data_IF_099358413847
#
_entry.id   IF_099358413847
#
_cell.length_a   1.000
_cell.length_b   1.000
_cell.length_c   1.000
_cell.angle_alpha   90.00
_cell.angle_beta   90.00
_cell.angle_gamma   90.00
#
_symmetry.space_group_name_H-M   'P 1'
#
loop_
_entity.id
_entity.type
_entity.pdbx_description
1 polymer ?
#
# COMPACT_ATOMS: atom_id res chain seq x y z
N UNK A 1 -23.73 -4.21 2.03
CA UNK A 1 -23.19 -5.07 1.01
C UNK A 1 -22.57 -4.30 -0.21
N UNK A 2 -21.62 -5.26 -0.77
CA UNK A 2 -21.27 -4.35 -2.12
C UNK A 2 -22.25 -4.92 -3.28
N UNK A 3 -22.26 -4.16 -4.27
CA UNK A 3 -23.28 -4.31 -5.46
C UNK A 3 -21.92 -4.28 -6.39
N UNK A 4 -21.99 -5.36 -7.45
CA UNK A 4 -20.95 -5.41 -8.01
C UNK A 4 -21.75 -5.15 -9.82
N UNK A 5 -21.07 -4.21 -10.20
CA UNK A 5 -21.68 -3.57 -11.32
C UNK A 5 -21.05 -4.43 -12.98
N UNK A 6 -21.84 -4.11 -13.69
CA UNK A 6 -22.00 -4.97 -14.88
C UNK A 6 -20.38 -4.84 -15.36
N UNK A 7 -19.73 -5.59 -16.13
CA UNK A 7 -18.40 -5.05 -16.96
C UNK A 7 -17.32 -5.16 -15.67
N UNK A 8 -17.56 -5.59 -14.05
CA UNK A 8 -16.28 -5.15 -13.60
C UNK A 8 -15.34 -6.35 -13.54
N UNK A 9 -15.75 -7.56 -13.88
CA UNK A 9 -14.63 -9.09 -14.23
C UNK A 9 -13.64 -8.06 -15.14
N UNK A 10 -14.39 -7.95 -16.51
CA UNK A 10 -13.98 -7.34 -17.98
C UNK A 10 -12.59 -6.25 -17.37
N UNK A 11 -12.62 -5.01 -16.52
CA UNK A 11 -12.30 -4.24 -15.93
C UNK A 11 -11.18 -4.52 -15.24
N UNK A 12 -11.34 -5.38 -14.32
CA UNK A 12 -10.15 -5.85 -13.32
C UNK A 12 -9.17 -6.53 -14.31
N UNK A 13 -9.79 -7.30 -15.38
CA UNK A 13 -8.95 -7.76 -16.19
C UNK A 13 -7.85 -7.11 -17.46
N UNK A 14 -8.53 -5.85 -17.66
CA UNK A 14 -8.05 -5.14 -18.74
C UNK A 14 -7.31 -4.07 -17.93
N UNK A 15 -7.33 -3.92 -16.87
CA UNK A 15 -6.43 -3.20 -15.80
C UNK A 15 -5.08 -4.34 -14.90
N UNK A 16 -5.11 -5.26 -15.30
CA UNK A 16 -3.83 -6.39 -15.08
C UNK A 16 -3.60 -6.72 -16.29
N UNK A 17 -3.63 -6.98 -17.75
CA UNK A 17 -3.00 -6.65 -18.58
C UNK A 17 -2.18 -5.25 -19.10
N UNK A 18 -2.97 -3.77 -18.51
CA UNK A 18 -1.93 -2.48 -18.72
C UNK A 18 -0.73 -2.75 -17.24
N UNK A 19 -1.20 -3.51 -16.39
CA UNK A 19 0.19 -3.14 -15.48
C UNK A 19 0.92 -4.27 -15.73
N UNK A 20 0.76 -5.33 -16.56
CA UNK A 20 1.45 -6.15 -16.98
C UNK A 20 2.53 -5.56 -18.17
N UNK A 21 1.88 -5.36 -19.17
CA UNK A 21 2.86 -4.22 -20.10
C UNK A 21 3.49 -3.49 -19.98
N UNK A 22 3.49 -2.76 -18.71
CA UNK A 22 4.16 -1.82 -18.13
C UNK A 22 5.32 -2.63 -17.23
N UNK A 23 5.37 -3.88 -16.91
CA UNK A 23 6.55 -4.68 -15.79
C UNK A 23 6.69 -5.71 -16.75
N UNK A 24 6.37 -6.03 -17.58
CA UNK A 24 7.16 -6.68 -19.10
C UNK A 24 8.12 -5.62 -19.94
N UNK A 25 8.09 -4.03 -20.27
CA UNK A 25 8.67 -3.58 -20.55
C UNK A 25 9.87 -2.95 -19.60
N UNK A 26 9.66 -2.60 -18.36
CA UNK A 26 10.41 -2.13 -17.39
C UNK A 26 11.26 -3.40 -16.87
N UNK A 27 11.25 -4.45 -16.52
CA UNK A 27 11.79 -5.47 -16.48
C UNK A 27 12.81 -6.01 -17.63
N UNK A 28 12.28 -5.64 -18.85
CA UNK A 28 13.62 -5.75 -20.19
C UNK A 28 14.02 -4.74 -20.23
N UNK A 29 13.81 -3.49 -19.84
CA UNK A 29 14.44 -2.53 -19.85
C UNK A 29 15.42 -2.06 -18.48
N UNK A 30 15.18 -2.58 -17.44
CA UNK A 30 16.17 -2.70 -16.00
C UNK A 30 17.04 -4.08 -16.63
N UNK A 31 16.55 -5.04 -16.77
CA UNK A 31 17.13 -6.21 -16.35
C UNK A 31 16.72 -7.50 -14.97
N UNK A 32 15.48 -7.17 -14.67
CA UNK A 32 15.41 -7.35 -13.35
C UNK A 32 13.71 -6.45 -13.16
N UNK A 33 13.21 -7.53 -12.46
CA UNK A 33 11.72 -7.12 -12.24
C UNK A 33 11.59 -6.27 -10.82
N UNK A 34 10.61 -5.18 -11.44
CA UNK A 34 10.80 -3.86 -10.09
C UNK A 34 9.28 -3.83 -10.12
N UNK A 35 8.75 -2.95 -8.93
CA UNK A 35 7.50 -2.74 -8.87
C UNK A 35 6.41 -2.43 -10.20
N UNK A 36 5.06 -2.57 -10.29
CA UNK A 36 4.67 -2.15 -11.95
C UNK A 36 3.75 -0.86 -11.54
N UNK A 37 3.49 -0.41 -10.48
CA UNK A 37 3.99 1.37 -10.27
C UNK A 37 4.02 1.45 -8.90
N UNK A 38 4.60 2.63 -8.44
CA UNK A 38 5.27 3.06 -7.52
C UNK A 38 7.30 2.80 -7.35
N UNK A 39 7.25 2.46 -9.10
CA UNK A 39 8.33 1.87 -9.17
C UNK A 39 9.92 2.38 -8.40
N UNK A 40 9.70 3.82 -8.44
CA UNK A 40 10.86 4.94 -7.92
C UNK A 40 10.27 4.68 -6.37
N UNK A 41 10.85 4.62 -5.41
CA UNK A 41 11.28 5.07 -3.94
C UNK A 41 12.02 6.65 -3.80
N UNK A 42 11.61 7.29 -2.78
CA UNK A 42 12.36 8.53 -2.67
C UNK A 42 13.30 8.31 -1.26
N UNK A 43 12.22 7.64 -0.17
CA UNK A 43 12.53 7.20 1.38
C UNK A 43 12.10 5.45 1.99
N UNK A 44 12.60 5.49 2.88
CA UNK A 44 12.41 4.40 3.61
C UNK A 44 12.26 4.94 4.86
N UNK A 45 11.56 5.42 6.30
CA UNK A 45 11.87 5.78 7.43
C UNK A 45 11.17 5.14 8.75
N UNK A 46 11.80 4.45 9.30
CA UNK A 46 11.27 4.14 10.34
C UNK A 46 10.54 5.56 11.42
N UNK A 47 9.59 4.93 11.88
CA UNK A 47 8.90 5.97 13.05
C UNK A 47 8.09 5.54 13.95
N UNK A 48 7.07 6.12 14.45
CA UNK A 48 6.05 5.74 15.81
C UNK A 48 4.69 6.44 15.67
N UNK A 49 3.85 5.22 15.16
CA UNK A 49 2.06 5.42 15.22
C UNK A 49 1.82 5.96 16.90
N UNK A 50 1.01 7.11 16.87
CA UNK A 50 0.57 7.05 17.71
C UNK A 50 -0.99 7.15 17.66
N UNK A 51 -1.32 6.14 18.49
CA UNK A 51 -3.17 6.12 18.34
C UNK A 51 -3.77 7.26 19.99
N UNK A 52 -4.12 8.00 19.45
CA UNK A 52 -4.65 8.90 20.58
C UNK A 52 -6.05 8.38 21.66
N UNK A 53 -5.81 8.55 22.97
CA UNK A 53 -7.20 8.34 23.44
C UNK A 53 -7.77 9.02 23.78
N UNK A 54 -9.25 8.10 23.71
CA UNK A 54 -10.68 9.03 23.61
C UNK A 54 -10.99 9.35 21.84
N UNK A 55 -10.40 8.44 21.25
CA UNK A 55 -11.02 8.60 19.97
C UNK A 55 -12.62 8.95 19.85
N UNK A 56 -13.06 9.72 18.53
CA UNK A 56 -14.85 9.12 18.44
C UNK A 56 -14.96 7.93 18.17
N UNK A 57 -16.48 7.49 19.29
CA UNK A 57 -16.95 5.66 18.47
C UNK A 57 -16.82 5.05 17.16
N UNK A 58 -17.02 6.23 16.04
CA UNK A 58 -17.15 5.96 14.78
C UNK A 58 -15.45 5.49 14.43
N UNK A 59 -14.33 6.14 15.16
CA UNK A 59 -12.96 6.32 14.55
C UNK A 59 -11.80 4.86 15.67
N UNK A 60 -12.72 4.86 16.46
CA UNK A 60 -11.92 3.28 17.77
C UNK A 60 -12.48 2.28 17.10
N UNK A 61 -11.84 1.27 16.14
CA UNK A 61 -12.61 0.46 15.64
C UNK A 61 -11.09 -0.08 15.22
N UNK A 62 -11.62 -1.68 15.60
CA UNK A 62 -9.62 -2.58 15.38
C UNK A 62 -8.76 -2.04 16.29
N UNK A 63 -7.60 -2.13 15.39
CA UNK A 63 -6.27 -1.54 15.94
C UNK A 63 -6.12 -0.18 16.62
N UNK A 64 -7.61 0.50 16.15
CA UNK A 64 -7.43 2.17 16.74
C UNK A 64 -8.95 1.97 17.78
N UNK A 65 -9.00 0.89 18.05
CA UNK A 65 -9.98 0.79 19.26
C UNK A 65 -9.48 0.96 20.93
N UNK A 66 -8.27 0.84 21.02
CA UNK A 66 -7.51 1.40 22.20
C UNK A 66 -6.30 2.06 21.75
N UNK A 67 -6.18 3.09 22.63
CA UNK A 67 -4.97 4.21 22.72
C UNK A 67 -3.42 3.35 22.88
N UNK A 68 -2.58 3.66 22.25
CA UNK A 68 -1.21 3.19 22.29
C UNK A 68 0.04 3.09 21.32
N UNK A 69 1.15 3.06 20.95
CA UNK A 69 2.07 3.06 20.12
C UNK A 69 2.74 2.25 19.35
N UNK A 70 2.87 2.27 18.09
CA UNK A 70 3.20 1.10 17.41
C UNK A 70 4.26 1.42 16.58
N UNK A 71 5.60 0.26 16.68
CA UNK A 71 6.35 0.55 15.46
C UNK A 71 5.76 1.00 14.53
N UNK A 72 6.14 1.70 13.21
CA UNK A 72 5.79 2.37 11.77
C UNK A 72 7.08 1.98 10.81
N UNK A 73 7.14 1.72 9.68
CA UNK A 73 7.55 1.90 8.55
C UNK A 73 6.79 2.70 7.59
N UNK A 74 7.27 3.86 7.06
CA UNK A 74 6.81 4.55 6.14
C UNK A 74 7.86 4.15 4.14
N UNK A 75 7.26 4.56 3.41
CA UNK A 75 7.90 4.19 2.06
C UNK A 75 7.50 5.39 1.21
N UNK A 76 8.19 6.34 0.64
CA UNK A 76 7.69 7.53 -0.06
C UNK A 76 7.56 6.94 -1.60
N UNK A 77 7.06 7.04 -2.52
CA UNK A 77 7.78 7.00 -3.61
C UNK A 77 6.69 7.61 -4.95
N UNK A 78 6.90 7.78 -6.39
CA UNK A 78 6.33 8.10 -7.15
C UNK A 78 5.19 7.38 -7.85
N UNK A 79 4.31 7.34 -8.68
CA UNK A 79 3.29 6.46 -8.65
C UNK A 79 3.74 5.63 -10.12
N UNK A 80 4.32 6.13 -10.91
CA UNK A 80 4.32 5.20 -12.29
C UNK A 80 4.80 4.06 -12.10
N UNK A 81 4.85 3.53 -12.90
CA UNK A 81 6.08 1.92 -13.14
C UNK A 81 6.72 1.95 -13.25
N UNK A 82 7.40 3.56 -13.82
CA UNK A 82 8.76 3.64 -14.66
C UNK A 82 10.10 4.23 -13.29
N UNK A 83 10.95 4.14 -13.39
CA UNK A 83 11.72 5.46 -12.26
C UNK A 83 12.18 6.56 -13.27
N UNK A 84 11.37 7.35 -12.94
CA UNK A 84 11.61 8.49 -13.45
C UNK A 84 12.80 9.43 -12.50
N UNK A 85 13.12 10.18 -12.99
CA UNK A 85 13.86 11.73 -12.02
C UNK A 85 12.55 12.09 -11.15
N UNK A 86 13.14 12.68 -10.23
CA UNK A 86 12.29 13.40 -9.01
C UNK A 86 12.37 15.05 -9.25
N UNK A 87 12.47 15.34 -10.42
CA UNK A 87 12.03 16.59 -10.73
C UNK A 87 10.79 16.27 -11.84
N UNK A 88 10.66 15.15 -11.72
CA UNK A 88 9.04 14.78 -12.85
C UNK A 88 7.72 15.16 -11.47
N UNK A 89 6.88 16.03 -12.37
CA UNK A 89 5.81 16.35 -11.27
C UNK A 89 5.04 15.25 -11.70
N UNK A 90 4.45 14.28 -10.75
CA UNK A 90 3.57 13.12 -10.41
C UNK A 90 3.22 13.08 -9.53
N UNK A 91 2.37 12.01 -8.97
CA UNK A 91 1.73 12.28 -7.60
C UNK A 91 2.69 11.14 -7.01
N UNK A 92 2.79 11.35 -5.29
CA UNK A 92 3.57 10.62 -4.77
C UNK A 92 3.02 9.94 -3.79
N UNK A 93 3.11 8.65 -3.96
CA UNK A 93 2.64 7.87 -2.68
C UNK A 93 3.39 7.59 -1.34
N UNK A 94 2.47 7.55 -0.27
CA UNK A 94 2.93 6.93 0.98
C UNK A 94 2.22 5.83 1.27
N UNK A 95 3.20 4.42 1.28
CA UNK A 95 2.99 3.06 2.02
C UNK A 95 3.37 3.35 3.60
N UNK A 96 2.24 3.12 3.86
CA UNK A 96 2.52 3.04 5.65
C UNK A 96 2.36 1.72 6.34
N UNK A 97 3.47 0.88 7.24
CA UNK A 97 3.55 -0.42 7.38
C UNK A 97 3.59 -0.61 8.71
N UNK A 98 2.49 -0.87 9.57
CA UNK A 98 2.25 -0.91 10.94
C UNK A 98 2.61 -2.33 11.92
N UNK A 99 3.78 -2.59 12.43
CA UNK A 99 4.07 -3.38 13.21
C UNK A 99 3.43 -3.77 14.67
N UNK A 100 3.56 -5.28 15.11
CA UNK A 100 3.02 -5.82 15.99
C UNK A 100 1.35 -5.45 16.58
N UNK A 101 0.77 -4.62 15.67
CA UNK A 101 -0.52 -4.98 15.77
C UNK A 101 -1.11 -6.44 15.83
N UNK A 102 -2.07 -6.21 17.25
CA UNK A 102 -2.54 -7.63 17.72
C UNK A 102 -4.05 -7.32 17.71
N UNK A 103 -4.95 -8.59 17.67
CA UNK A 103 -6.07 -9.13 17.30
C UNK A 103 -6.72 -9.90 16.40
N UNK A 104 -7.84 -9.89 15.93
CA UNK A 104 -8.39 -10.66 14.69
C UNK A 104 -7.89 -10.38 13.62
N UNK A 105 -7.86 -11.32 12.72
CA UNK A 105 -7.09 -10.83 11.06
C UNK A 105 -8.32 -11.77 10.56
N UNK A 106 -8.21 -11.30 9.41
CA UNK A 106 -8.91 -11.29 7.98
C UNK A 106 -8.49 -13.09 7.88
N UNK A 107 -9.15 -13.91 7.09
CA UNK A 107 -8.91 -15.32 6.50
C UNK A 107 -7.95 -15.19 5.71
N UNK A 108 -6.70 -15.86 5.90
CA UNK A 108 -5.44 -16.56 5.56
C UNK A 108 -4.36 -15.43 5.75
N UNK A 109 -4.77 -14.39 7.12
CA UNK A 109 -4.21 -13.66 7.42
C UNK A 109 -3.46 -13.72 9.13
N UNK A 110 -3.87 -14.97 9.26
CA UNK A 110 -3.72 -15.39 10.61
C UNK A 110 -2.18 -15.42 11.36
N UNK A 111 -1.50 -15.92 10.69
CA UNK A 111 -0.22 -15.55 11.45
C UNK A 111 0.82 -14.05 10.81
N UNK A 112 -0.17 -12.86 10.43
CA UNK A 112 0.26 -11.76 10.33
C UNK A 112 0.54 -11.06 11.41
N UNK A 113 1.38 -10.64 11.42
CA UNK A 113 2.26 -9.26 12.72
C UNK A 113 2.06 -7.91 12.21
N UNK A 114 1.39 -8.00 10.76
CA UNK A 114 1.37 -6.29 10.51
C UNK A 114 0.51 -5.46 10.11
N UNK A 115 0.14 -4.90 9.86
CA UNK A 115 -1.04 -3.89 9.02
C UNK A 115 -0.42 -3.30 7.89
#
# INVERSE_FOLDING_TARGET
METIPDGEADAIKGLGEQVKVIQDKTTADYGTAIRGIHAKGHAIVSGTLEVMANLPPELAQGMFADAGSYEALLRFSTLPGDILDDSVSVPRGLGLKILGVKGERLPGSENDETQ
#
